data_IF_885605180670
#
_entry.id   IF_885605180670
#
_cell.length_a   1.000
_cell.length_b   1.000
_cell.length_c   1.000
_cell.angle_alpha   90.00
_cell.angle_beta   90.00
_cell.angle_gamma   90.00
#
_symmetry.space_group_name_H-M   'P 1'
#
loop_
_entity.id
_entity.type
_entity.pdbx_description
1 polymer ?
#
# COMPACT_ATOMS: atom_id res chain seq x y z
N UNK A 1 7.55 -18.48 -1.38
CA UNK A 1 8.38 -20.06 -1.58
C UNK A 1 9.09 -20.10 -0.03
N UNK A 2 9.61 -19.23 0.51
CA UNK A 2 9.72 -19.73 1.88
C UNK A 2 8.98 -19.86 2.95
N UNK A 3 8.01 -18.87 3.34
CA UNK A 3 6.93 -19.09 4.12
C UNK A 3 5.98 -20.11 3.82
N UNK A 4 5.85 -20.69 2.37
CA UNK A 4 4.91 -22.14 1.93
C UNK A 4 5.76 -23.16 2.13
N UNK A 5 7.22 -23.42 2.41
CA UNK A 5 8.14 -24.53 2.45
C UNK A 5 8.11 -24.12 4.31
N UNK A 6 8.26 -23.71 4.76
CA UNK A 6 8.17 -23.30 6.71
C UNK A 6 7.27 -23.95 6.88
N UNK A 7 5.73 -23.25 6.45
CA UNK A 7 4.48 -23.96 6.71
C UNK A 7 4.50 -25.75 5.95
N UNK A 8 4.67 -25.97 5.34
CA UNK A 8 4.60 -27.46 4.87
C UNK A 8 5.21 -28.56 5.03
N UNK A 9 6.51 -28.34 5.49
CA UNK A 9 7.81 -29.18 6.58
C UNK A 9 7.11 -28.72 7.78
N UNK A 10 6.27 -28.45 8.73
CA UNK A 10 5.85 -27.63 9.72
C UNK A 10 7.14 -27.63 10.67
N UNK A 11 7.82 -26.74 9.83
CA UNK A 11 9.05 -26.78 10.64
C UNK A 11 8.63 -24.75 11.77
N UNK A 12 7.39 -24.52 11.14
CA UNK A 12 6.79 -22.91 11.92
C UNK A 12 5.52 -22.59 11.32
N UNK A 13 4.88 -21.61 11.77
CA UNK A 13 3.66 -21.45 11.50
C UNK A 13 3.97 -19.60 11.15
N UNK A 14 2.96 -19.55 10.47
CA UNK A 14 2.68 -18.16 9.28
C UNK A 14 2.00 -17.56 10.03
N UNK A 15 2.28 -16.01 10.32
CA UNK A 15 1.52 -15.02 10.88
C UNK A 15 1.80 -13.54 10.00
N UNK A 16 0.24 -13.07 9.63
CA UNK A 16 0.19 -12.02 8.97
C UNK A 16 -0.61 -11.92 8.28
N UNK A 17 -0.70 -11.50 6.83
CA UNK A 17 -1.56 -11.11 5.63
C UNK A 17 -1.44 -12.84 4.84
N UNK A 18 -2.37 -12.72 3.98
CA UNK A 18 -2.51 -13.51 2.53
C UNK A 18 -1.14 -12.92 1.20
N UNK A 19 -0.20 -13.64 1.48
CA UNK A 19 0.60 -13.33 0.43
C UNK A 19 -0.01 -12.79 -0.60
N UNK A 20 0.76 -11.75 -1.51
CA UNK A 20 0.65 -11.88 -3.03
C UNK A 20 -0.10 -12.45 -3.69
N UNK A 21 1.10 -13.83 -3.42
CA UNK A 21 1.00 -15.21 -4.61
C UNK A 21 1.48 -14.87 -6.30
N UNK A 22 2.73 -14.10 -5.99
CA UNK A 22 3.64 -13.91 -7.57
C UNK A 22 4.22 -15.78 -7.20
N UNK A 23 3.64 -16.33 -8.09
CA UNK A 23 4.61 -18.26 -8.05
C UNK A 23 5.02 -18.28 -9.62
N UNK A 24 4.87 -17.29 -10.95
CA UNK A 24 5.69 -17.65 -12.01
C UNK A 24 6.96 -17.36 -11.86
N UNK A 25 7.47 -17.92 -12.88
CA UNK A 25 9.06 -17.54 -13.51
C UNK A 25 9.04 -16.92 -14.98
N UNK A 26 9.53 -16.12 -15.40
CA UNK A 26 9.86 -15.33 -15.91
C UNK A 26 10.76 -15.24 -17.40
N UNK A 27 11.21 -15.99 -18.17
CA UNK A 27 12.00 -16.09 -19.03
C UNK A 27 12.41 -14.95 -19.86
N UNK A 28 13.25 -14.06 -20.60
CA UNK A 28 13.42 -12.93 -21.52
C UNK A 28 13.94 -14.06 -23.04
N UNK A 29 12.66 -14.24 -23.59
CA UNK A 29 13.40 -14.95 -25.06
C UNK A 29 13.79 -14.56 -26.04
N UNK A 30 15.45 -13.67 -26.35
CA UNK A 30 15.80 -12.78 -28.03
C UNK A 30 14.96 -13.36 -29.00
N UNK A 31 14.31 -12.10 -29.70
CA UNK A 31 13.62 -11.92 -30.95
C UNK A 31 14.88 -11.75 -31.93
N UNK A 32 15.82 -10.76 -31.65
CA UNK A 32 16.93 -10.23 -32.64
C UNK A 32 17.52 -9.60 -31.28
N UNK A 33 18.51 -9.03 -31.85
CA UNK A 33 19.60 -7.96 -31.39
C UNK A 33 18.74 -6.88 -30.09
N UNK A 34 18.04 -6.59 -30.09
CA UNK A 34 17.35 -5.62 -29.26
C UNK A 34 15.81 -5.62 -28.93
N UNK A 35 15.27 -6.78 -29.54
CA UNK A 35 13.63 -7.12 -28.91
C UNK A 35 13.79 -8.86 -28.15
N UNK A 36 12.64 -8.62 -27.27
CA UNK A 36 12.84 -9.20 -26.36
C UNK A 36 11.66 -10.46 -26.17
N UNK A 37 10.79 -11.24 -25.94
CA UNK A 37 9.35 -11.32 -25.58
C UNK A 37 10.07 -12.32 -23.77
N UNK A 38 9.28 -11.45 -22.94
CA UNK A 38 9.31 -11.65 -21.83
C UNK A 38 7.97 -12.72 -21.42
N UNK A 39 8.27 -14.21 -21.14
CA UNK A 39 7.28 -15.23 -21.27
C UNK A 39 7.46 -16.01 -19.92
N UNK A 40 5.93 -16.42 -19.58
CA UNK A 40 6.09 -17.36 -18.21
C UNK A 40 6.51 -18.91 -18.48
N UNK A 41 7.47 -19.28 -17.72
CA UNK A 41 7.98 -20.73 -18.35
C UNK A 41 8.24 -21.78 -17.16
N UNK A 42 7.83 -21.18 -16.13
CA UNK A 42 7.26 -22.58 -14.95
C UNK A 42 6.93 -21.48 -14.13
N UNK A 43 5.83 -22.44 -12.97
CA UNK A 43 5.73 -22.19 -11.80
C UNK A 43 6.48 -22.52 -10.38
N UNK A 44 5.93 -22.09 -9.54
CA UNK A 44 6.35 -22.65 -8.30
C UNK A 44 5.36 -23.36 -7.23
N UNK A 45 5.44 -24.63 -6.61
CA UNK A 45 4.75 -25.26 -5.91
C UNK A 45 5.32 -25.03 -4.51
N UNK A 46 4.67 -25.31 -3.28
CA UNK A 46 5.16 -25.53 -2.04
C UNK A 46 5.35 -27.38 -1.90
N UNK A 47 5.72 -27.65 -1.12
CA UNK A 47 6.33 -28.96 -0.81
C UNK A 47 5.19 -30.04 -0.58
N UNK A 48 4.03 -29.36 -0.32
CA UNK A 48 2.57 -30.21 -0.18
C UNK A 48 2.09 -30.18 -1.47
N UNK A 49 2.68 -29.57 -2.81
CA UNK A 49 2.08 -29.82 -4.08
C UNK A 49 0.87 -28.29 -4.78
N UNK A 50 0.56 -27.36 -3.26
CA UNK A 50 0.42 -26.15 -3.55
C UNK A 50 0.42 -24.84 -4.76
N UNK A 51 0.08 -24.73 -5.90
CA UNK A 51 0.59 -23.94 -6.80
C UNK A 51 0.67 -22.60 -6.20
N UNK A 52 1.76 -21.51 -6.23
CA UNK A 52 1.99 -20.34 -5.42
C UNK A 52 0.88 -19.17 -6.09
N UNK A 53 0.93 -19.50 -7.46
CA UNK A 53 0.25 -18.54 -8.38
C UNK A 53 -1.12 -18.04 -8.72
N UNK A 54 -1.27 -17.11 -8.40
CA UNK A 54 -2.57 -16.84 -8.45
C UNK A 54 -3.32 -16.67 -9.90
N UNK A 55 -4.36 -17.42 -10.50
CA UNK A 55 -4.45 -17.19 -11.54
C UNK A 55 -4.58 -15.67 -12.34
N UNK A 56 -5.01 -14.71 -11.55
CA UNK A 56 -5.32 -13.27 -11.84
C UNK A 56 -3.82 -12.76 -11.68
N UNK A 57 -2.83 -13.45 -11.36
CA UNK A 57 -1.18 -12.61 -11.28
C UNK A 57 -0.86 -13.15 -12.70
N UNK A 58 -1.47 -14.24 -13.62
CA UNK A 58 -1.48 -14.89 -14.76
C UNK A 58 -1.49 -13.82 -15.96
N UNK A 59 -0.61 -14.18 -17.54
CA UNK A 59 -1.35 -13.53 -18.50
C UNK A 59 -2.68 -14.26 -18.65
N UNK A 60 -4.15 -13.23 -18.95
CA UNK A 60 -5.64 -14.56 -18.91
C UNK A 60 -5.47 -14.77 -20.55
N UNK A 61 -4.94 -16.30 -20.87
CA UNK A 61 -4.59 -16.64 -22.08
C UNK A 61 -5.94 -16.53 -22.44
N UNK A 62 -6.30 -15.70 -23.68
CA UNK A 62 -8.16 -15.99 -24.28
C UNK A 62 -7.89 -17.06 -24.37
N UNK A 63 -8.80 -18.03 -24.20
CA UNK A 63 -8.77 -19.25 -24.11
C UNK A 63 -8.96 -20.81 -23.74
N UNK A 64 -8.10 -20.32 -22.18
CA UNK A 64 -8.37 -21.30 -20.88
C UNK A 64 -10.01 -21.11 -21.06
N UNK A 65 -10.76 -22.02 -21.46
CA UNK A 65 -12.57 -21.93 -20.81
C UNK A 65 -12.01 -22.34 -19.44
N UNK A 66 -12.44 -21.37 -18.50
CA UNK A 66 -13.03 -21.37 -17.53
C UNK A 66 -14.65 -21.48 -17.44
N UNK A 67 -14.86 -22.76 -17.48
CA UNK A 67 -16.45 -22.88 -17.61
C UNK A 67 -17.32 -22.28 -16.51
N UNK A 68 -17.35 -21.28 -17.20
CA UNK A 68 -17.95 -19.67 -16.27
C UNK A 68 -18.47 -18.71 -16.87
N UNK A 69 -19.53 -19.07 -18.02
CA UNK A 69 -20.46 -18.17 -18.99
C UNK A 69 -20.63 -16.51 -17.97
N UNK A 70 -20.00 -15.51 -17.92
CA UNK A 70 -20.24 -14.12 -17.35
C UNK A 70 -19.64 -12.53 -18.05
N UNK A 71 -19.75 -12.67 -19.38
CA UNK A 71 -19.54 -11.23 -19.88
C UNK A 71 -19.35 -10.06 -18.79
N UNK A 72 -17.68 -9.61 -19.32
CA UNK A 72 -16.98 -8.62 -18.92
C UNK A 72 -16.02 -7.78 -19.74
N UNK A 73 -16.36 -7.01 -20.56
CA UNK A 73 -15.97 -5.93 -21.43
C UNK A 73 -14.47 -5.86 -21.05
N UNK A 74 -13.07 -5.67 -22.24
CA UNK A 74 -11.85 -5.11 -21.76
C UNK A 74 -12.17 -3.65 -21.44
N UNK A 75 -11.48 -3.19 -20.35
CA UNK A 75 -11.34 -1.80 -20.40
C UNK A 75 -10.31 -1.38 -19.30
N UNK A 76 -9.05 -1.48 -19.81
CA UNK A 76 -7.78 -0.41 -19.41
C UNK A 76 -8.20 0.53 -19.14
N UNK A 77 -8.42 0.47 -17.58
CA UNK A 77 -8.75 1.81 -16.98
C UNK A 77 -7.66 1.61 -15.74
N UNK A 78 -6.53 2.71 -15.44
CA UNK A 78 -6.32 3.06 -14.53
C UNK A 78 -6.82 3.96 -13.58
N UNK A 79 -6.99 3.47 -12.24
CA UNK A 79 -7.92 4.37 -11.58
C UNK A 79 -9.32 3.51 -11.05
N UNK A 80 -9.38 2.67 -9.81
CA UNK A 80 -9.95 1.77 -8.95
C UNK A 80 -9.18 2.02 -7.43
N UNK A 81 -9.59 3.13 -6.89
CA UNK A 81 -8.96 3.23 -5.02
C UNK A 81 -9.36 2.24 -4.69
N UNK A 82 -9.07 1.46 -3.78
CA UNK A 82 -8.90 0.88 -3.28
C UNK A 82 -9.60 1.07 -1.68
N UNK A 83 -10.98 1.25 -1.86
CA UNK A 83 -12.01 1.46 -1.03
C UNK A 83 -13.38 0.34 -1.17
N UNK A 84 -12.63 -0.93 -0.05
CA UNK A 84 -13.79 -2.02 -0.23
C UNK A 84 -13.47 -3.04 -1.36
N UNK A 85 -12.52 -3.59 -1.38
CA UNK A 85 -12.44 -4.58 -2.44
C UNK A 85 -13.10 -5.35 -1.75
N UNK A 86 -14.35 -5.73 -1.85
CA UNK A 86 -15.10 -7.21 -1.56
C UNK A 86 -14.51 -7.97 -2.05
N UNK A 87 -14.01 -9.11 -1.40
CA UNK A 87 -13.42 -10.72 -1.57
C UNK A 87 -14.04 -11.67 -2.41
N UNK A 88 -15.10 -11.10 -3.91
CA UNK A 88 -15.00 -12.01 -4.82
C UNK A 88 -14.37 -12.46 -5.28
N UNK A 89 -13.22 -12.79 -5.20
CA UNK A 89 -12.60 -13.36 -6.10
C UNK A 89 -12.58 -14.74 -5.18
N UNK A 90 -13.55 -15.75 -6.14
CA UNK A 90 -13.79 -17.05 -5.60
C UNK A 90 -12.28 -17.94 -5.17
N UNK A 91 -12.31 -17.89 -3.36
CA UNK A 91 -11.20 -18.22 -2.41
C UNK A 91 -10.99 -19.84 -3.45
N UNK A 92 -10.05 -19.74 -3.94
CA UNK A 92 -9.62 -21.40 -4.24
C UNK A 92 -9.03 -21.97 -2.61
N UNK A 93 -10.13 -23.31 -2.65
CA UNK A 93 -10.39 -23.84 -1.34
C UNK A 93 -9.99 -25.02 -1.32
N UNK A 94 -9.19 -25.43 -2.31
CA UNK A 94 -8.56 -27.04 -2.63
C UNK A 94 -7.62 -26.65 -1.39
N UNK A 95 -7.81 -28.12 -0.58
CA UNK A 95 -6.90 -28.51 0.53
C UNK A 95 -5.97 -29.41 0.11
N UNK A 96 -4.85 -28.94 0.64
CA UNK A 96 -3.39 -30.05 0.62
C UNK A 96 -2.81 -29.85 2.50
N UNK A 97 -2.38 -30.93 2.62
CA UNK A 97 -1.72 -31.48 3.69
C UNK A 97 -0.17 -31.18 4.01
N UNK A 98 -0.13 -30.44 4.93
CA UNK A 98 1.61 -30.60 5.22
C UNK A 98 2.28 -31.77 5.43
N UNK A 99 3.57 -31.68 5.67
CA UNK A 99 4.17 -32.85 6.25
C UNK A 99 3.07 -33.85 7.83
N UNK A 100 2.65 -33.46 8.51
CA UNK A 100 2.85 -33.27 9.55
C UNK A 100 0.69 -33.70 9.57
N UNK A 101 0.42 -33.60 8.24
CA UNK A 101 -0.92 -33.80 7.78
C UNK A 101 -2.17 -32.27 8.58
N UNK A 102 -1.41 -30.94 8.62
CA UNK A 102 -2.34 -29.93 8.76
C UNK A 102 -2.91 -29.83 7.45
N UNK A 103 -4.24 -29.05 7.78
CA UNK A 103 -4.89 -28.55 6.50
C UNK A 103 -4.02 -27.20 6.13
N UNK A 104 -4.07 -27.15 5.22
CA UNK A 104 -3.54 -25.74 4.29
C UNK A 104 -4.10 -25.79 3.06
N UNK A 105 -4.38 -24.48 2.43
CA UNK A 105 -4.94 -24.23 1.57
C UNK A 105 -4.44 -23.35 0.12
N UNK A 106 -4.64 -23.49 -1.08
CA UNK A 106 -3.81 -23.14 -2.23
C UNK A 106 -4.42 -22.50 -2.81
N UNK A 107 -3.84 -21.90 -4.12
CA UNK A 107 -4.54 -21.13 -4.98
C UNK A 107 -4.56 -19.49 -4.71
N UNK A 108 -4.34 -19.28 -3.93
CA UNK A 108 -4.13 -17.62 -3.22
C UNK A 108 -2.69 -16.88 -2.81
N UNK A 109 -1.94 -17.63 -3.13
CA UNK A 109 -0.41 -17.65 -2.03
C UNK A 109 -0.30 -18.47 -1.36
N UNK A 110 0.21 -18.12 -0.40
CA UNK A 110 0.32 -18.73 1.18
C UNK A 110 -0.53 -18.02 2.09
N UNK A 111 -1.35 -18.54 2.49
CA UNK A 111 -2.46 -18.29 3.62
C UNK A 111 -2.05 -18.35 4.78
N UNK A 112 -1.41 -17.20 5.99
CA UNK A 112 -1.01 -17.57 7.49
C UNK A 112 -2.14 -18.65 8.16
N UNK A 113 -1.27 -19.20 9.08
CA UNK A 113 -1.92 -19.99 9.96
C UNK A 113 -2.55 -19.26 11.29
N UNK A 114 -1.94 -17.78 11.61
CA UNK A 114 -2.82 -16.76 11.92
C UNK A 114 -2.77 -15.51 11.26
N UNK A 115 -3.93 -15.11 10.98
CA UNK A 115 -4.09 -13.77 10.11
C UNK A 115 -4.51 -12.76 10.92
N UNK A 116 -3.21 -11.95 10.61
CA UNK A 116 -3.43 -10.35 11.26
C UNK A 116 -3.23 -9.33 10.34
N UNK A 117 -4.39 -8.60 10.12
CA UNK A 117 -4.11 -7.67 9.22
C UNK A 117 -2.86 -6.59 9.37
N UNK A 118 -2.44 -5.89 8.65
CA UNK A 118 -1.86 -4.98 8.23
C UNK A 118 -2.61 -3.96 8.81
N UNK A 119 -2.10 -2.86 9.88
CA UNK A 119 -2.69 -1.49 9.88
C UNK A 119 -2.69 -0.41 8.25
N UNK A 120 -3.26 -0.23 8.05
CA UNK A 120 -3.60 0.36 6.68
C UNK A 120 -3.07 2.08 6.81
N UNK A 121 -1.87 2.27 6.61
CA UNK A 121 -2.04 3.84 6.92
C UNK A 121 -2.64 4.79 6.48
N UNK A 122 -3.17 5.73 7.11
CA UNK A 122 -4.18 6.63 6.95
C UNK A 122 -3.29 7.64 5.71
N UNK A 123 -4.17 7.97 4.81
CA UNK A 123 -4.41 9.06 3.68
C UNK A 123 -3.31 9.51 3.73
N UNK A 124 -3.11 10.35 4.15
CA UNK A 124 -2.10 11.37 4.38
C UNK A 124 -0.79 10.82 4.43
N UNK A 125 -0.69 10.37 4.95
CA UNK A 125 0.34 9.20 5.37
C UNK A 125 1.04 8.42 4.18
N UNK A 126 0.63 7.86 3.62
CA UNK A 126 0.40 7.22 2.30
C UNK A 126 0.72 8.40 1.00
N UNK A 127 0.16 9.43 1.07
CA UNK A 127 1.01 10.55 0.26
C UNK A 127 2.38 11.23 0.44
N UNK A 128 2.55 11.09 2.22
CA UNK A 128 3.84 11.72 2.21
C UNK A 128 5.04 10.60 1.67
N UNK A 129 4.54 9.59 1.87
CA UNK A 129 5.67 8.24 1.51
C UNK A 129 5.65 8.36 0.21
N UNK A 130 4.59 8.73 -0.80
CA UNK A 130 4.57 8.86 -2.08
C UNK A 130 5.41 9.87 -3.19
N UNK A 131 5.65 11.05 -2.19
CA UNK A 131 6.15 11.72 -1.96
C UNK A 131 7.44 11.99 -1.27
N UNK A 132 8.03 10.83 -0.75
CA UNK A 132 9.37 10.66 -0.62
C UNK A 132 9.59 11.80 0.72
N UNK A 133 8.72 12.28 1.88
CA UNK A 133 8.51 13.54 2.13
C UNK A 133 9.58 13.19 3.86
N UNK A 134 9.32 11.81 3.72
CA UNK A 134 10.41 11.44 5.12
C UNK A 134 11.42 11.16 4.76
N UNK A 135 12.23 10.48 3.89
CA UNK A 135 13.26 10.74 3.71
C UNK A 135 13.65 11.64 3.05
N UNK A 136 13.34 12.73 2.27
CA UNK A 136 13.91 14.21 1.65
C UNK A 136 14.12 14.62 2.94
N UNK A 137 13.24 14.92 4.00
CA UNK A 137 13.40 15.94 4.96
C UNK A 137 14.31 14.99 5.76
N UNK A 138 14.55 13.67 6.66
CA UNK A 138 15.58 12.93 7.10
C UNK A 138 17.15 13.71 6.37
N UNK A 139 17.20 13.06 5.14
CA UNK A 139 18.49 13.79 5.00
C UNK A 139 18.86 15.25 4.84
N UNK A 140 18.05 16.06 5.18
CA UNK A 140 18.13 17.86 4.93
C UNK A 140 18.29 17.93 6.27
N UNK A 141 17.61 17.63 7.05
CA UNK A 141 17.51 17.76 9.01
C UNK A 141 18.36 16.99 9.59
N UNK A 142 19.24 15.73 8.92
CA UNK A 142 19.94 14.89 9.55
C UNK A 142 21.40 15.78 9.80
N UNK A 143 21.80 16.63 8.99
CA UNK A 143 22.99 18.00 8.48
C UNK A 143 23.02 18.27 9.84
N UNK A 144 21.96 19.51 10.00
CA UNK A 144 21.95 20.07 11.17
C UNK A 144 21.78 19.78 12.56
N UNK A 145 20.90 18.24 12.65
CA UNK A 145 21.03 17.80 14.00
C UNK A 145 22.35 17.24 14.14
N UNK A 146 23.47 16.65 13.38
CA UNK A 146 24.61 16.65 13.51
C UNK A 146 25.59 17.57 13.83
N UNK A 147 25.61 18.75 13.00
CA UNK A 147 25.82 20.05 13.26
C UNK A 147 25.94 20.48 15.13
N UNK A 148 24.71 20.18 15.18
CA UNK A 148 24.20 20.14 16.45
C UNK A 148 24.47 19.30 17.72
N UNK A 149 25.48 18.16 17.41
CA UNK A 149 25.95 16.90 18.09
C UNK A 149 25.00 16.37 18.68
N UNK A 150 23.73 16.28 18.09
CA UNK A 150 22.67 15.43 18.62
C UNK A 150 22.96 14.05 18.24
N UNK A 151 22.71 13.65 19.12
CA UNK A 151 22.80 11.83 19.54
C UNK A 151 21.49 11.12 18.34
N UNK A 152 21.76 10.52 17.57
CA UNK A 152 20.55 9.29 16.46
C UNK A 152 21.03 8.19 17.16
N UNK A 153 20.44 7.65 17.94
CA UNK A 153 20.40 6.46 18.58
C UNK A 153 19.14 5.66 18.45
N UNK A 154 19.16 3.89 19.02
CA UNK A 154 17.80 3.67 19.01
C UNK A 154 16.97 4.07 20.40
N UNK A 155 17.55 5.23 20.79
CA UNK A 155 16.37 5.64 21.91
C UNK A 155 16.02 7.34 21.66
N UNK A 156 16.29 7.49 20.37
CA UNK A 156 16.12 8.73 19.95
C UNK A 156 14.38 9.01 19.33
N UNK A 157 14.40 10.32 20.28
CA UNK A 157 12.71 10.70 20.01
C UNK A 157 12.28 12.37 18.96
N UNK A 158 11.44 12.31 17.81
CA UNK A 158 10.95 13.59 18.03
C UNK A 158 10.17 14.06 18.54
N UNK A 159 11.22 15.11 18.81
CA UNK A 159 10.85 16.41 19.49
C UNK A 159 10.04 17.30 18.99
N UNK A 160 8.83 17.95 19.38
CA UNK A 160 8.29 19.31 19.02
C UNK A 160 9.25 20.55 18.20
N UNK A 161 10.39 20.78 18.26
CA UNK A 161 11.23 21.11 17.19
C UNK A 161 11.10 20.42 16.01
N UNK A 162 12.07 19.51 15.83
CA UNK A 162 11.77 18.54 14.91
C UNK A 162 10.69 18.30 13.79
N UNK A 163 9.65 18.51 14.78
CA UNK A 163 7.96 18.21 14.27
C UNK A 163 7.74 19.75 13.69
N UNK A 164 8.11 20.90 14.35
CA UNK A 164 8.07 22.33 12.99
C UNK A 164 8.99 22.75 12.46
N UNK A 165 10.23 21.97 12.47
CA UNK A 165 10.70 22.06 11.21
C UNK A 165 10.76 21.05 10.21
N UNK A 166 9.83 19.79 9.72
CA UNK A 166 9.19 18.94 9.36
C UNK A 166 8.12 19.64 8.67
N UNK A 167 7.10 20.85 9.68
CA UNK A 167 6.34 21.28 8.59
C UNK A 167 6.68 22.49 7.80
N UNK A 168 7.88 22.72 8.62
CA UNK A 168 8.58 23.98 7.29
C UNK A 168 9.54 23.60 6.16
N UNK A 169 9.39 22.44 6.03
CA UNK A 169 9.61 21.38 4.62
C UNK A 169 8.87 21.20 4.03
N UNK A 170 7.70 20.71 4.66
CA UNK A 170 6.49 20.63 3.63
C UNK A 170 5.87 22.20 3.22
N UNK A 171 6.00 22.88 3.89
CA UNK A 171 5.92 24.19 3.30
C UNK A 171 6.53 24.94 2.03
N UNK A 172 7.99 24.83 2.49
CA UNK A 172 8.96 24.85 1.50
C UNK A 172 9.40 24.13 0.18
N UNK A 173 9.04 23.11 0.01
CA UNK A 173 8.18 22.10 -1.44
C UNK A 173 7.59 22.01 -1.61
N UNK A 174 6.38 23.71 -1.63
CA UNK A 174 5.06 23.35 -1.80
C UNK A 174 4.35 22.07 -2.19
N UNK A 175 3.72 21.49 -0.45
CA UNK A 175 3.57 20.17 -0.23
C UNK A 175 2.23 20.63 -0.43
N UNK A 176 1.39 20.59 -1.90
CA UNK A 176 0.08 20.14 -1.67
C UNK A 176 -0.83 19.25 -1.12
N UNK A 177 -1.40 18.67 -0.10
CA UNK A 177 -1.99 18.12 0.79
C UNK A 177 -3.24 18.17 0.78
N UNK A 178 -3.91 17.10 -0.69
CA UNK A 178 -5.78 17.06 -0.60
C UNK A 178 -5.97 15.83 -0.40
N UNK A 179 -6.94 15.69 0.60
CA UNK A 179 -7.79 14.85 1.03
C UNK A 179 -8.54 14.16 -0.25
N UNK A 180 -8.83 13.02 0.09
CA UNK A 180 -9.26 11.92 -0.82
C UNK A 180 -10.83 12.51 -1.42
N UNK A 181 -11.44 13.48 -0.49
CA UNK A 181 -12.77 14.21 -0.31
C UNK A 181 -12.74 15.52 -1.37
N UNK A 182 -11.41 16.13 -1.23
CA UNK A 182 -10.74 17.46 -1.82
C UNK A 182 -10.60 16.75 -3.49
N UNK A 183 -9.66 15.79 -3.20
CA UNK A 183 -9.45 15.43 -4.92
C UNK A 183 -10.83 14.96 -5.80
N UNK A 184 -11.67 14.05 -4.99
CA UNK A 184 -13.28 13.92 -5.32
C UNK A 184 -13.78 15.31 -6.17
N UNK A 185 -14.04 16.25 -5.09
CA UNK A 185 -14.49 17.47 -4.89
C UNK A 185 -13.81 18.45 -6.43
N UNK A 186 -12.55 18.31 -6.23
CA UNK A 186 -11.83 18.88 -7.53
C UNK A 186 -12.11 18.73 -8.80
N UNK A 187 -12.24 16.56 -9.09
CA UNK A 187 -12.85 16.44 -10.16
C UNK A 187 -14.68 16.48 -10.29
N UNK A 188 -15.18 16.49 -9.51
CA UNK A 188 -16.32 17.22 -9.71
C UNK A 188 -16.42 18.55 -9.88
N UNK A 189 -15.99 19.87 -9.62
CA UNK A 189 -16.07 20.87 -10.27
C UNK A 189 -15.37 20.73 -11.54
N UNK A 190 -14.29 19.71 -12.11
CA UNK A 190 -14.22 19.91 -13.45
C UNK A 190 -15.52 19.31 -14.44
N UNK A 191 -16.12 18.03 -14.00
CA UNK A 191 -16.68 16.97 -14.68
C UNK A 191 -18.31 18.61 -14.52
N UNK A 192 -18.35 19.14 -13.71
CA UNK A 192 -19.78 20.14 -13.96
C UNK A 192 -19.35 21.45 -14.58
N UNK A 193 -18.00 22.01 -14.75
CA UNK A 193 -17.32 23.27 -15.11
C UNK A 193 -17.50 24.23 -14.18
N UNK A 194 -17.86 24.01 -13.04
CA UNK A 194 -17.34 25.11 -12.08
C UNK A 194 -16.24 25.82 -11.99
N UNK A 195 -15.31 24.90 -12.36
CA UNK A 195 -13.47 25.41 -12.65
C UNK A 195 -13.41 25.05 -13.67
N UNK A 196 -12.66 25.72 -14.35
CA UNK A 196 -11.85 25.51 -15.72
C UNK A 196 -10.97 24.62 -15.92
N UNK A 197 -11.14 23.48 -17.27
CA UNK A 197 -10.05 22.34 -17.23
C UNK A 197 -8.66 22.75 -16.69
N UNK A 198 -7.88 23.65 -17.25
CA UNK A 198 -6.87 24.35 -16.96
C UNK A 198 -6.60 25.17 -15.94
N UNK A 199 -7.13 24.73 -14.76
CA UNK A 199 -7.01 25.07 -13.23
C UNK A 199 -6.37 24.12 -12.51
N UNK A 200 -6.29 22.55 -13.16
CA UNK A 200 -5.41 21.53 -12.55
C UNK A 200 -4.25 21.54 -13.14
N UNK A 201 -3.03 22.02 -12.03
CA UNK A 201 -1.77 21.06 -12.26
C UNK A 201 -1.28 20.14 -12.08
N UNK A 202 -0.33 19.24 -12.09
CA UNK A 202 -0.18 18.02 -11.95
C UNK A 202 1.20 18.66 -10.52
N UNK A 203 1.42 17.38 -10.36
CA UNK A 203 2.68 17.84 -9.07
C UNK A 203 3.69 18.48 -9.54
N UNK A 204 3.98 18.38 -10.86
CA UNK A 204 5.46 19.34 -11.82
C UNK A 204 4.73 20.64 -12.37
N UNK A 205 3.34 20.95 -11.98
CA UNK A 205 2.93 22.35 -12.21
C UNK A 205 2.91 22.71 -14.15
N UNK A 206 2.72 20.99 -14.15
CA UNK A 206 1.93 20.99 -15.83
C UNK A 206 0.49 20.53 -15.99
N UNK A 207 0.05 22.12 -16.53
CA UNK A 207 -1.69 21.50 -16.52
C UNK A 207 -2.15 19.89 -17.53
N UNK A 208 -2.62 19.55 -16.66
CA UNK A 208 -3.23 17.92 -16.98
C UNK A 208 -4.26 17.79 -17.91
N UNK A 209 -3.32 18.03 -19.68
CA UNK A 209 -4.42 17.40 -20.91
C UNK A 209 -5.05 16.16 -20.68
N UNK A 210 -4.45 15.35 -20.25
CA UNK A 210 -4.43 14.19 -19.95
C UNK A 210 -5.21 13.52 -19.24
N UNK A 211 -6.31 14.17 -18.48
CA UNK A 211 -7.23 13.50 -18.03
C UNK A 211 -8.46 12.77 -18.86
N UNK A 212 -8.90 11.61 -18.88
CA UNK A 212 -9.78 11.14 -19.86
C UNK A 212 -10.87 12.21 -19.77
N UNK A 213 -11.06 13.02 -19.17
CA UNK A 213 -12.65 13.83 -18.67
C UNK A 213 -12.30 14.91 -19.77
N UNK A 214 -11.20 14.88 -20.42
CA UNK A 214 -11.70 16.23 -21.80
C UNK A 214 -12.66 16.04 -22.04
N UNK A 215 -13.37 15.05 -22.45
CA UNK A 215 -14.75 14.97 -23.69
C UNK A 215 -16.01 14.46 -22.53
N UNK A 216 -16.28 14.75 -22.08
CA UNK A 216 -17.48 14.60 -20.95
C UNK A 216 -18.30 15.89 -21.52
N UNK A 217 -19.28 16.01 -22.24
CA UNK A 217 -20.30 17.10 -22.05
C UNK A 217 -20.83 17.77 -20.82
N UNK A 218 -20.13 18.66 -20.52
CA UNK A 218 -19.92 19.46 -19.43
C UNK A 218 -21.91 20.39 -19.57
N UNK A 219 -22.25 20.19 -17.71
CA UNK A 219 -23.79 20.69 -18.08
C UNK A 219 -23.39 22.48 -18.38
N UNK A 220 -24.53 23.19 -19.09
CA UNK A 220 -24.44 24.01 -19.41
C UNK A 220 -25.35 24.57 -18.21
N UNK A 221 -24.45 25.42 -17.38
CA UNK A 221 -25.51 26.17 -16.33
C UNK A 221 -25.82 27.73 -17.11
N UNK A 222 -26.86 28.08 -16.30
CA UNK A 222 -27.40 29.50 -16.43
C UNK A 222 -26.70 30.32 -15.48
N UNK A 223 -26.30 31.55 -16.02
CA UNK A 223 -24.98 32.66 -15.42
C UNK A 223 -25.03 32.56 -13.97
N UNK A 224 -26.31 33.02 -13.43
CA UNK A 224 -26.89 32.75 -12.01
C UNK A 224 -26.78 31.33 -11.10
N UNK A 225 -27.05 30.38 -11.62
CA UNK A 225 -26.70 28.94 -11.69
C UNK A 225 -25.43 28.76 -10.83
N UNK A 226 -24.40 29.52 -11.91
CA UNK A 226 -22.78 28.71 -12.01
C UNK A 226 -22.59 29.83 -10.69
N UNK A 227 -23.32 30.99 -10.70
CA UNK A 227 -22.58 31.94 -9.23
C UNK A 227 -22.60 31.29 -8.45
N UNK A 228 -23.88 30.96 -7.82
CA UNK A 228 -24.63 30.19 -6.76
C UNK A 228 -23.82 29.04 -6.48
N UNK A 229 -23.57 27.92 -7.32
CA UNK A 229 -22.31 27.04 -7.54
C UNK A 229 -21.30 27.58 -7.05
N UNK A 230 -20.51 28.62 -7.66
CA UNK A 230 -18.90 29.14 -7.45
C UNK A 230 -19.31 28.97 -5.70
N UNK A 231 -20.40 29.69 -5.08
CA UNK A 231 -19.88 30.29 -3.94
C UNK A 231 -20.36 29.32 -3.25
N UNK A 232 -21.39 28.36 -3.15
CA UNK A 232 -21.13 26.75 -2.03
C UNK A 232 -20.12 26.00 -2.85
N UNK A 233 -19.22 25.83 -3.50
CA UNK A 233 -18.14 25.54 -3.95
C UNK A 233 -16.76 25.48 -3.16
N UNK A 234 -16.68 27.33 -2.58
CA UNK A 234 -15.63 28.07 -2.25
C UNK A 234 -16.19 27.45 -0.36
N UNK A 235 -17.07 27.35 0.06
CA UNK A 235 -17.57 27.29 1.18
C UNK A 235 -17.14 25.51 1.31
N UNK A 236 -17.46 24.75 0.66
CA UNK A 236 -17.33 23.30 0.80
C UNK A 236 -15.67 23.03 0.44
N UNK A 237 -14.72 24.02 -0.24
CA UNK A 237 -13.87 24.41 -0.37
C UNK A 237 -12.71 24.24 1.22
N UNK A 238 -13.52 25.31 1.45
CA UNK A 238 -13.35 26.01 3.19
C UNK A 238 -13.53 24.63 4.24
N UNK A 239 -14.14 24.32 4.11
CA UNK A 239 -14.57 23.08 5.31
C UNK A 239 -13.87 22.16 4.65
N UNK A 240 -13.15 21.53 3.77
CA UNK A 240 -12.30 20.64 3.32
C UNK A 240 -10.86 20.84 3.39
N UNK A 241 -10.56 22.10 3.60
CA UNK A 241 -9.30 22.66 3.65
C UNK A 241 -8.84 22.62 5.01
N UNK A 242 -10.40 22.84 6.36
CA UNK A 242 -9.93 22.76 7.39
C UNK A 242 -9.66 21.72 8.01
N UNK A 243 -10.62 20.26 7.60
CA UNK A 243 -10.58 18.82 7.82
C UNK A 243 -8.70 18.75 7.50
N UNK A 244 -8.40 18.75 6.07
CA UNK A 244 -7.32 18.07 5.81
C UNK A 244 -5.80 18.89 6.84
N UNK A 245 -6.30 20.29 7.23
CA UNK A 245 -5.23 20.51 8.78
C UNK A 245 -5.35 19.50 9.80
N UNK A 246 -6.73 19.22 10.13
CA UNK A 246 -6.97 18.36 10.63
C UNK A 246 -6.34 16.95 10.90
N UNK A 247 -6.20 16.35 9.88
CA UNK A 247 -5.16 15.25 9.45
C UNK A 247 -3.88 14.93 10.22
N UNK A 248 -3.27 16.00 9.74
CA UNK A 248 -1.77 16.31 10.19
C UNK A 248 -1.75 16.03 11.80
N UNK A 249 -2.88 16.83 12.59
CA UNK A 249 -2.74 17.05 13.96
C UNK A 249 -2.96 15.36 14.25
N UNK A 250 -4.25 14.71 13.68
CA UNK A 250 -4.71 13.33 13.92
C UNK A 250 -3.64 12.30 13.77
N UNK A 251 -2.51 12.53 12.78
CA UNK A 251 -1.80 11.66 12.40
C UNK A 251 -0.10 11.74 13.03
N UNK A 252 0.15 13.07 13.96
CA UNK A 252 1.55 13.31 14.79
C UNK A 252 2.07 12.26 15.23
N UNK A 253 1.57 11.29 15.55
CA UNK A 253 2.42 10.21 16.28
C UNK A 253 2.82 8.93 15.21
N UNK A 254 2.11 8.12 14.07
CA UNK A 254 2.78 8.05 13.04
C UNK A 254 3.55 8.90 12.41
N UNK A 255 3.66 10.24 12.60
CA UNK A 255 4.47 11.22 11.23
C UNK A 255 6.34 11.39 12.13
N UNK A 256 5.50 11.11 13.66
CA UNK A 256 7.08 10.90 14.34
C UNK A 256 7.96 9.85 13.88
N UNK A 257 7.39 8.85 14.23
CA UNK A 257 7.24 7.24 13.77
C UNK A 257 8.22 7.55 13.16
N UNK A 258 7.60 8.14 11.40
CA UNK A 258 8.65 7.53 10.35
C UNK A 258 9.33 8.49 9.94
N UNK A 259 9.17 9.93 10.46
CA UNK A 259 10.44 10.70 10.67
C UNK A 259 11.68 9.96 11.84
N UNK A 260 11.39 9.41 12.79
CA UNK A 260 12.57 8.79 13.37
C UNK A 260 13.01 7.38 12.61
N UNK A 261 12.02 6.54 11.79
CA UNK A 261 12.91 6.02 11.22
C UNK A 261 13.42 6.10 9.74
N UNK A 262 13.28 7.37 9.27
CA UNK A 262 13.57 8.02 7.77
C UNK A 262 15.25 8.43 8.94
N UNK A 263 15.43 9.29 10.14
CA UNK A 263 16.75 9.73 10.80
C UNK A 263 17.26 8.40 11.45
N UNK A 264 17.26 7.65 11.48
CA UNK A 264 17.83 6.18 11.66
C UNK A 264 18.19 5.40 10.81
N UNK A 265 17.46 5.68 9.60
CA UNK A 265 18.17 4.83 7.91
C UNK A 265 19.28 5.67 7.72
N UNK A 266 19.48 7.17 7.91
CA UNK A 266 19.96 7.65 7.32
C UNK A 266 21.39 7.76 8.05
N UNK A 267 21.61 7.56 9.59
CA UNK A 267 22.25 7.53 10.62
C UNK A 267 23.21 5.89 10.03
N UNK A 268 22.47 5.01 10.35
CA UNK A 268 23.03 3.75 10.63
C UNK A 268 22.59 2.82 8.87
N UNK A 269 22.16 3.44 8.05
CA UNK A 269 21.93 2.51 6.97
C UNK A 269 20.77 1.56 6.85
N UNK A 270 19.85 1.31 5.99
CA UNK A 270 18.54 0.58 6.09
C UNK A 270 18.38 -0.74 6.46
N UNK A 271 20.02 -1.53 6.54
CA UNK A 271 20.04 -2.57 7.16
C UNK A 271 20.71 -2.72 8.28
N UNK A 272 20.55 -1.91 9.06
CA UNK A 272 21.17 -1.72 10.90
C UNK A 272 20.24 -2.31 11.36
N UNK A 273 20.92 -2.89 12.32
CA UNK A 273 20.20 -3.93 13.36
C UNK A 273 19.00 -2.81 13.97
N UNK A 274 19.54 -1.94 14.31
CA UNK A 274 18.89 -0.72 15.13
C UNK A 274 17.81 -0.06 14.85
N UNK A 275 17.50 -0.26 13.09
CA UNK A 275 16.42 0.72 12.50
C UNK A 275 15.76 -1.15 12.65
N UNK A 276 16.08 -2.04 12.26
CA UNK A 276 14.87 -3.14 11.81
C UNK A 276 14.48 -3.18 13.16
N UNK A 277 15.00 -2.83 14.61
CA UNK A 277 14.12 -3.10 15.98
C UNK A 277 13.33 -1.72 15.86
N UNK A 278 13.63 -0.44 15.67
CA UNK A 278 12.80 0.42 15.14
C UNK A 278 11.50 0.08 15.00
N UNK A 279 11.64 -0.54 13.37
CA UNK A 279 10.38 -0.51 12.54
C UNK A 279 9.26 -1.64 13.31
N UNK A 280 10.47 -2.83 13.51
CA UNK A 280 9.37 -3.79 14.78
C UNK A 280 9.10 -3.79 16.24
N UNK A 281 9.15 -3.06 16.70
CA UNK A 281 8.55 -2.28 17.79
C UNK A 281 7.28 -2.34 17.89
N UNK A 282 6.62 -1.73 16.89
CA UNK A 282 5.65 -1.08 16.89
C UNK A 282 4.68 -1.83 15.58
N UNK A 283 5.26 -3.34 14.69
CA UNK A 283 4.51 -3.74 13.80
C UNK A 283 3.72 -4.85 14.67
N UNK A 284 2.23 -4.57 14.28
CA UNK A 284 1.45 -5.72 14.81
C UNK A 284 1.56 -7.10 14.52
N UNK A 285 1.89 -6.92 13.32
CA UNK A 285 2.05 -8.56 12.74
C UNK A 285 3.31 -9.11 13.65
N UNK A 286 4.50 -8.84 13.90
CA UNK A 286 5.87 -8.92 14.27
C UNK A 286 5.23 -8.97 16.06
N UNK A 287 4.60 -8.06 16.79
CA UNK A 287 4.28 -8.25 17.90
C UNK A 287 3.21 -9.22 18.20
N UNK A 288 2.26 -9.82 17.36
CA UNK A 288 0.99 -10.78 17.77
C UNK A 288 2.22 -12.65 17.26
N UNK A 289 3.13 -12.36 16.37
CA UNK A 289 4.14 -13.34 16.11
C UNK A 289 5.06 -13.21 17.61
N UNK A 290 5.27 -12.67 18.67
CA UNK A 290 6.11 -12.68 19.59
C UNK A 290 5.11 -13.21 20.87
N UNK A 291 3.66 -12.85 20.94
CA UNK A 291 2.66 -12.95 21.79
C UNK A 291 2.23 -14.79 21.33
N UNK A 292 2.16 -15.01 20.13
CA UNK A 292 1.82 -16.57 19.79
C UNK A 292 3.56 -17.78 19.99
N UNK A 293 4.77 -17.07 20.58
CA UNK A 293 5.53 -17.80 20.73
C UNK A 293 5.36 -17.75 21.85
N UNK A 294 5.47 -16.66 22.87
CA UNK A 294 5.28 -17.18 23.82
C UNK A 294 4.33 -17.90 24.99
N UNK A 295 2.92 -17.96 23.90
CA UNK A 295 1.72 -19.15 24.55
C UNK A 295 2.75 -20.90 23.81
N UNK A 296 3.03 -21.27 24.48
CA UNK A 296 3.35 -22.47 23.94
C UNK A 296 2.65 -23.44 23.96
N UNK A 297 1.13 -23.19 24.23
CA UNK A 297 0.28 -24.10 24.33
C UNK A 297 -0.20 -23.73 23.36
N UNK A 298 -0.49 -22.73 23.16
CA UNK A 298 -1.61 -21.97 21.92
C UNK A 298 -0.44 -22.71 20.25
N UNK A 299 1.34 -22.18 20.44
CA UNK A 299 1.94 -22.36 19.16
C UNK A 299 1.74 -24.10 19.05
N UNK A 300 1.87 -24.87 20.36
CA UNK A 300 1.90 -26.31 19.66
C UNK A 300 0.64 -27.26 19.17
N UNK A 301 -0.70 -26.63 19.75
CA UNK A 301 -1.90 -27.00 19.50
C UNK A 301 -1.86 -26.49 17.92
N UNK A 302 -1.60 -25.45 17.43
CA UNK A 302 -1.20 -25.20 16.19
C UNK A 302 -0.25 -25.65 14.97
N UNK A 303 0.78 -26.34 15.52
CA UNK A 303 1.44 -27.24 14.78
C UNK A 303 1.07 -28.73 14.76
N UNK A 304 -0.43 -28.69 15.80
CA UNK A 304 -0.49 -30.70 14.95
C UNK A 304 -1.68 -30.25 14.29
N UNK A 305 -2.22 -31.65 14.17
CA UNK A 305 -3.13 -31.62 12.55
C UNK A 305 -4.36 -31.55 13.48
N UNK A 306 -5.22 -30.80 13.33
CA UNK A 306 -6.60 -30.43 13.54
C UNK A 306 -7.35 -32.43 13.90
N UNK A 307 -7.81 -32.57 15.32
CA UNK A 307 -8.58 -33.88 15.05
C UNK A 307 -9.31 -33.92 14.32
N UNK A 308 -9.62 -35.21 13.28
CA UNK A 308 -10.94 -35.58 13.27
C UNK A 308 -12.09 -35.15 13.73
N UNK A 309 -13.29 -34.20 13.74
CA UNK A 309 -14.15 -34.54 14.48
C UNK A 309 -15.54 -35.17 13.97
#
# INVERSE_FOLDING_TARGET
IVAGAIQDWDKGLIVGDTTFGKGSVQTLLPLDETHHIKMTTAFYYTPSGRCINKPENGIKAKGMKSDDDGDSEDSVTAGKDSSVAKDSVKKDTTTYKTKKGRIVYGGGGIIPDTIVKPKIPEYLLRILFLKDAFFSFANNEYLKLKAGHVKIDKDFVINDAIMADFRHYLDSTHFKFQNQAQTMFEDFKIRTGIIPDTSVKDSAGKTKRDSPISDINKPKWAPQELESLKKVSLQIDNILSEKSKGDFAGNSVEIKKYIREALLSREFGPENNVVYRAKFAQDVQFQAALDLIADKKTYKRLLEPKSKK
#
